data_IF_116249336799
#
_entry.id   IF_116249336799
#
_cell.length_a   1.000
_cell.length_b   1.000
_cell.length_c   1.000
_cell.angle_alpha   90.00
_cell.angle_beta   90.00
_cell.angle_gamma   90.00
#
_symmetry.space_group_name_H-M   'P 1'
#
loop_
_entity.id
_entity.type
_entity.pdbx_description
1 polymer ?
#
# COMPACT_ATOMS: atom_id res chain seq x y z
N UNK A 1 24.51 2.08 26.23
CA UNK A 1 23.17 2.99 26.52
C UNK A 1 22.44 1.61 25.36
N UNK A 2 20.95 1.38 26.00
CA UNK A 2 20.34 0.37 25.24
C UNK A 2 19.45 1.43 24.60
N UNK A 3 19.40 1.71 23.12
CA UNK A 3 18.22 1.88 22.78
C UNK A 3 17.39 0.55 22.22
N UNK A 4 16.99 -0.14 23.46
CA UNK A 4 15.62 -1.27 23.19
C UNK A 4 14.62 -0.69 22.85
N UNK A 5 14.09 -0.39 21.81
CA UNK A 5 12.71 0.19 21.08
C UNK A 5 12.17 -1.12 21.18
N UNK A 6 10.59 -0.67 21.90
CA UNK A 6 9.75 -1.80 21.80
C UNK A 6 9.19 -1.92 20.72
N UNK A 7 9.19 -3.09 19.78
CA UNK A 7 8.79 -2.92 18.63
C UNK A 7 6.77 -3.92 18.90
N UNK A 8 5.98 -2.39 18.83
CA UNK A 8 4.50 -2.63 19.18
C UNK A 8 4.33 -3.57 17.17
N UNK A 9 4.22 -4.48 17.44
CA UNK A 9 3.49 -5.51 16.10
C UNK A 9 2.18 -4.49 15.52
N UNK A 10 2.42 -3.88 14.57
CA UNK A 10 0.93 -3.27 13.84
C UNK A 10 0.45 -3.99 12.75
N UNK A 11 -0.43 -4.87 12.95
CA UNK A 11 -1.48 -5.57 12.12
C UNK A 11 -1.69 -4.42 10.74
N UNK A 12 -1.20 -4.55 9.65
CA UNK A 12 -1.37 -4.11 8.74
C UNK A 12 -2.50 -4.73 8.06
N UNK A 13 -3.60 -4.24 7.99
CA UNK A 13 -5.16 -4.77 7.16
C UNK A 13 -5.39 -4.34 5.89
N UNK A 14 -5.36 -3.17 5.75
CA UNK A 14 -5.49 -2.20 4.15
C UNK A 14 -4.53 -1.14 4.19
N UNK A 15 -4.20 -1.32 2.38
CA UNK A 15 -2.99 -0.37 1.73
C UNK A 15 -3.92 0.18 0.79
N UNK A 16 -3.86 1.49 1.10
CA UNK A 16 -4.22 2.44 -0.09
C UNK A 16 -3.38 2.84 -1.26
N UNK A 17 -2.93 3.16 -2.16
CA UNK A 17 -2.25 3.29 -2.95
C UNK A 17 -2.87 4.71 -3.82
N UNK A 18 -2.40 5.92 -3.66
CA UNK A 18 -2.73 7.37 -3.85
C UNK A 18 -2.07 7.38 -5.20
N UNK A 19 -2.54 7.06 -6.92
CA UNK A 19 -1.69 7.57 -7.99
C UNK A 19 -1.94 6.12 -8.96
N UNK A 20 -2.50 5.84 -9.94
CA UNK A 20 -2.13 4.65 -10.70
C UNK A 20 -1.38 4.73 -11.85
N UNK A 21 -0.50 5.91 -11.97
CA UNK A 21 0.41 5.65 -12.48
C UNK A 21 1.25 4.29 -12.44
N UNK A 22 2.44 4.05 -13.06
CA UNK A 22 3.63 3.13 -13.83
C UNK A 22 3.98 2.53 -11.86
N UNK A 23 4.37 3.61 -10.88
CA UNK A 23 4.84 3.39 -9.51
C UNK A 23 3.84 2.68 -9.12
N UNK A 24 2.52 3.56 -8.76
CA UNK A 24 1.70 3.10 -8.15
C UNK A 24 0.51 1.35 -8.45
N UNK A 25 0.66 1.45 -9.77
CA UNK A 25 0.16 0.00 -9.88
C UNK A 25 1.22 -0.66 -9.45
N UNK A 26 2.17 -0.67 -9.44
CA UNK A 26 3.26 -1.96 -9.15
C UNK A 26 3.35 -2.01 -7.89
N UNK A 27 3.33 -0.84 -6.96
CA UNK A 27 2.57 -0.99 -5.21
C UNK A 27 1.83 -1.61 -4.97
N UNK A 28 0.80 -1.11 -5.60
CA UNK A 28 -0.50 -1.62 -5.39
C UNK A 28 -0.65 -3.41 -5.67
N UNK A 29 -0.06 -3.41 -7.31
CA UNK A 29 0.09 -5.08 -7.37
C UNK A 29 0.53 -5.99 -6.52
N UNK A 30 2.19 -5.40 -5.45
CA UNK A 30 2.99 -5.98 -4.53
C UNK A 30 1.90 -5.80 -3.45
N UNK A 31 1.33 -4.86 -3.08
CA UNK A 31 0.66 -5.36 -1.59
C UNK A 31 -0.85 -6.58 -1.65
N UNK A 32 -1.42 -6.28 -2.83
CA UNK A 32 -2.03 -7.19 -3.58
C UNK A 32 -2.38 -8.57 -3.26
N UNK A 33 -0.89 -8.87 -4.02
CA UNK A 33 -0.34 -10.42 -3.82
C UNK A 33 0.06 -11.18 -2.72
N UNK A 34 0.67 -10.27 -1.56
CA UNK A 34 1.38 -10.28 -0.27
C UNK A 34 -0.26 -9.93 0.52
N UNK A 35 -1.08 -10.18 0.08
CA UNK A 35 -2.70 -10.71 0.77
C UNK A 35 -3.07 -9.41 1.84
N UNK A 36 -2.62 -8.41 1.34
CA UNK A 36 -3.40 -6.72 2.07
C UNK A 36 -4.35 -6.75 1.19
N UNK A 37 -5.08 -5.83 1.72
CA UNK A 37 -6.54 -5.35 1.21
C UNK A 37 -6.29 -4.18 0.29
N UNK A 38 -6.13 -4.49 -0.68
CA UNK A 38 -5.68 -2.89 -1.52
C UNK A 38 -6.67 -1.83 -2.15
N UNK A 39 -6.64 -0.76 -1.91
CA UNK A 39 -7.09 0.13 -2.71
C UNK A 39 -6.10 1.07 -3.38
N UNK A 40 -6.53 0.65 -4.88
CA UNK A 40 -5.70 1.83 -5.70
C UNK A 40 -6.72 3.10 -6.28
N UNK A 41 -6.17 4.17 -5.80
CA UNK A 41 -7.48 4.96 -5.99
C UNK A 41 -6.23 6.54 -6.75
N UNK A 42 -7.20 6.95 -7.95
CA UNK A 42 -6.33 7.89 -8.40
C UNK A 42 -7.77 8.93 -9.01
N UNK A 43 -7.04 10.58 -9.04
CA UNK A 43 -8.08 11.40 -9.71
C UNK A 43 -8.42 11.79 -10.88
N UNK A 44 -8.00 10.63 -11.74
CA UNK A 44 -8.64 10.99 -13.19
C UNK A 44 -8.95 8.91 -13.12
N UNK A 45 -9.98 8.92 -13.84
CA UNK A 45 -10.94 8.04 -12.96
C UNK A 45 -10.39 6.94 -14.83
N UNK A 46 -9.93 7.55 -16.13
CA UNK A 46 -9.73 6.65 -17.14
C UNK A 46 -8.66 6.16 -17.10
N UNK A 47 -7.40 6.31 -15.84
CA UNK A 47 -6.38 5.41 -15.24
C UNK A 47 -6.64 4.57 -14.52
N UNK A 48 -7.77 4.29 -14.29
CA UNK A 48 -8.25 3.15 -13.28
C UNK A 48 -8.84 2.40 -14.07
N UNK A 49 -9.03 2.06 -15.49
CA UNK A 49 -9.56 0.84 -16.40
C UNK A 49 -8.51 0.55 -17.42
#
# INVERSE_FOLDING_TARGET
MAIHQTQKTIMIQTVCVCGAGTVGRGIAQVAARYGFHTILFDVNKEVLE
#
